data_IF_286178993588
#
_entry.id   IF_286178993588
#
_cell.length_a   1.000
_cell.length_b   1.000
_cell.length_c   1.000
_cell.angle_alpha   90.00
_cell.angle_beta   90.00
_cell.angle_gamma   90.00
#
_symmetry.space_group_name_H-M   'P 1'
#
loop_
_entity.id
_entity.type
_entity.pdbx_description
1 polymer ?
#
# COMPACT_ATOMS: atom_id res chain seq x y z
N UNK A 1 -32.01 5.01 1.73
CA UNK A 1 -30.53 5.07 1.30
C UNK A 1 -30.18 3.94 1.37
N UNK A 2 -30.49 2.64 0.74
CA UNK A 2 -29.61 1.41 0.88
C UNK A 2 -28.22 1.57 1.52
N UNK A 3 -27.53 0.57 2.42
CA UNK A 3 -26.52 0.82 3.77
C UNK A 3 -25.29 0.37 2.86
N UNK A 4 -25.47 -0.53 1.53
CA UNK A 4 -24.58 -0.61 0.77
C UNK A 4 -24.12 0.32 0.06
N UNK A 5 -25.01 1.23 -0.70
CA UNK A 5 -24.55 2.11 -1.31
C UNK A 5 -23.71 3.58 -0.92
N UNK A 6 -24.28 3.70 0.27
CA UNK A 6 -23.19 4.55 1.65
C UNK A 6 -22.29 4.22 1.67
N UNK A 7 -21.44 2.70 1.95
CA UNK A 7 -20.07 2.07 2.05
C UNK A 7 -19.70 2.05 0.96
N UNK A 8 -20.42 1.66 -0.87
CA UNK A 8 -19.75 1.95 -1.85
C UNK A 8 -19.29 3.28 -2.07
N UNK A 9 -19.46 4.65 -1.61
CA UNK A 9 -19.28 5.86 -1.47
C UNK A 9 -18.27 6.07 -0.67
N UNK A 10 -18.43 5.57 0.60
CA UNK A 10 -16.98 5.43 1.65
C UNK A 10 -16.35 4.70 0.71
N UNK A 11 -16.01 3.62 0.53
CA UNK A 11 -14.79 2.87 0.10
C UNK A 11 -13.95 3.82 -0.91
N UNK A 12 -14.89 4.46 -1.85
CA UNK A 12 -14.20 4.96 -3.03
C UNK A 12 -13.65 6.42 -2.42
N UNK A 13 -14.08 7.27 -1.10
CA UNK A 13 -13.60 8.39 -0.75
C UNK A 13 -12.22 7.59 -0.07
N UNK A 14 -12.20 6.72 0.32
CA UNK A 14 -10.88 5.76 1.07
C UNK A 14 -9.66 5.48 -0.20
N UNK A 15 -10.01 5.04 -0.89
CA UNK A 15 -9.04 4.98 -2.15
C UNK A 15 -7.87 6.13 -1.79
N UNK A 16 -8.38 7.26 -2.36
CA UNK A 16 -8.20 8.62 -2.43
C UNK A 16 -6.57 8.67 -1.18
N UNK A 17 -7.18 8.13 0.00
CA UNK A 17 -6.51 8.80 0.94
C UNK A 17 -5.24 7.29 1.01
N UNK A 18 -5.87 6.50 0.71
CA UNK A 18 -4.77 5.01 0.11
C UNK A 18 -3.75 5.74 -0.67
N UNK A 19 -4.11 6.08 -1.61
CA UNK A 19 -2.96 6.18 -2.53
C UNK A 19 -1.98 7.64 -2.29
N UNK A 20 -2.69 8.64 -1.52
CA UNK A 20 -1.96 9.51 -0.85
C UNK A 20 -0.72 8.89 0.33
N UNK A 21 -1.28 8.20 1.09
CA UNK A 21 -0.82 7.39 1.79
C UNK A 21 0.91 6.56 1.30
N UNK A 22 0.60 5.96 0.18
CA UNK A 22 1.44 4.99 -0.97
C UNK A 22 2.18 5.84 -1.16
N UNK A 23 1.62 6.86 -1.90
CA UNK A 23 2.76 7.97 -2.32
C UNK A 23 3.96 8.52 -1.41
N UNK A 24 3.37 8.68 0.03
CA UNK A 24 4.48 9.25 1.08
C UNK A 24 4.73 8.48 1.40
N UNK A 25 4.60 7.05 1.60
CA UNK A 25 5.69 6.30 1.45
C UNK A 25 7.28 5.95 0.94
N UNK A 26 6.45 6.02 -0.55
CA UNK A 26 7.57 5.76 -1.69
C UNK A 26 8.83 6.80 -1.25
N UNK A 27 7.89 8.33 -1.03
CA UNK A 27 8.78 9.74 -1.01
C UNK A 27 9.78 9.55 -0.22
N UNK A 28 9.13 8.98 1.29
CA UNK A 28 10.18 8.13 2.75
C UNK A 28 11.24 7.45 2.78
N UNK A 29 10.85 6.42 1.31
CA UNK A 29 11.77 5.41 1.16
C UNK A 29 12.99 6.38 -0.17
N UNK A 30 12.48 7.31 -0.84
CA UNK A 30 13.24 7.62 -1.82
C UNK A 30 14.31 9.07 -1.10
N UNK A 31 13.79 9.11 0.18
CA UNK A 31 14.48 10.04 1.28
C UNK A 31 14.95 9.24 1.76
N UNK A 32 15.10 7.82 1.72
CA UNK A 32 16.40 7.43 2.89
C UNK A 32 17.14 6.81 2.21
N UNK A 33 16.82 6.18 1.01
CA UNK A 33 18.08 6.07 -0.20
C UNK A 33 18.74 7.63 -0.03
N UNK A 34 18.58 8.26 -1.12
CA UNK A 34 19.23 9.43 -1.02
C UNK A 34 20.11 10.08 -0.13
N UNK A 35 19.84 9.72 1.40
CA UNK A 35 20.41 9.95 2.10
C UNK A 35 21.73 8.95 2.48
N UNK A 36 21.74 8.09 1.75
CA UNK A 36 22.52 6.92 1.54
C UNK A 36 24.03 7.12 0.41
N UNK A 37 23.26 7.28 -0.34
CA UNK A 37 24.22 8.09 -1.71
C UNK A 37 25.22 9.08 -0.77
N UNK A 38 24.49 9.82 -0.33
CA UNK A 38 25.23 10.98 0.20
C UNK A 38 26.01 10.54 1.07
N UNK A 39 25.73 9.89 1.76
CA UNK A 39 26.87 9.25 3.20
C UNK A 39 27.86 8.89 2.15
N UNK A 40 27.75 8.32 1.38
CA UNK A 40 29.22 7.44 0.03
C UNK A 40 29.77 8.79 -0.49
N UNK A 41 29.07 9.92 -1.26
CA UNK A 41 29.64 11.26 -0.89
C UNK A 41 30.27 11.63 -0.05
N UNK A 42 29.67 11.63 1.53
CA UNK A 42 30.06 12.06 2.64
C UNK A 42 31.24 11.73 3.48
N UNK A 43 31.47 10.42 2.75
CA UNK A 43 32.22 9.56 3.84
C UNK A 43 34.27 10.12 3.46
N UNK A 44 33.89 10.94 2.37
CA UNK A 44 35.01 11.90 1.99
C UNK A 44 35.19 12.68 3.45
N UNK A 45 34.33 13.24 3.47
CA UNK A 45 34.02 14.77 4.67
C UNK A 45 33.12 14.38 6.33
N UNK A 46 33.60 13.66 7.30
CA UNK A 46 32.91 13.60 8.24
C UNK A 46 33.05 14.16 9.75
N UNK A 47 32.29 14.64 10.39
CA UNK A 47 30.94 13.62 11.40
C UNK A 47 29.46 14.01 11.56
N UNK A 48 28.85 13.16 11.63
CA UNK A 48 27.50 13.14 12.18
C UNK A 48 26.15 12.27 12.18
N UNK A 49 25.84 11.32 12.35
CA UNK A 49 24.97 10.25 11.87
C UNK A 49 23.68 9.91 12.14
N UNK A 50 23.22 11.17 12.93
CA UNK A 50 21.69 10.70 13.38
C UNK A 50 20.60 10.52 12.92
N UNK A 51 20.58 11.43 11.57
CA UNK A 51 19.78 11.32 10.14
C UNK A 51 18.97 9.77 9.86
N UNK A 52 20.05 8.73 9.17
CA UNK A 52 19.09 7.86 8.59
C UNK A 52 18.68 7.16 9.57
N UNK A 53 18.78 6.27 11.03
CA UNK A 53 18.13 5.85 12.14
C UNK A 53 16.62 6.25 12.22
N UNK A 54 16.34 7.76 12.07
CA UNK A 54 15.74 8.76 12.31
C UNK A 54 14.60 8.15 11.30
N UNK A 55 15.08 8.80 9.72
CA UNK A 55 14.33 8.45 8.80
C UNK A 55 13.75 7.10 8.33
N UNK A 56 14.31 5.79 8.89
CA UNK A 56 14.27 4.82 8.46
C UNK A 56 13.30 4.03 9.64
N UNK A 57 13.36 4.65 11.09
CA UNK A 57 12.10 4.64 12.03
C UNK A 57 10.76 5.51 11.58
N UNK A 58 10.63 6.61 10.87
CA UNK A 58 9.43 7.38 10.17
C UNK A 58 9.05 6.27 9.25
N UNK A 59 9.65 5.70 8.57
CA UNK A 59 9.60 5.20 7.08
C UNK A 59 8.88 3.63 7.99
N UNK A 60 9.30 3.35 9.19
CA UNK A 60 8.70 1.59 9.32
C UNK A 60 7.94 2.49 10.44
N UNK A 61 7.04 3.24 10.84
CA UNK A 61 5.93 3.99 11.59
C UNK A 61 5.13 4.14 9.94
N UNK A 62 5.46 4.39 8.92
CA UNK A 62 4.35 5.06 8.16
C UNK A 62 3.59 3.46 7.27
N UNK A 63 4.56 2.36 6.97
CA UNK A 63 4.32 1.01 6.88
C UNK A 63 3.34 -0.03 7.80
N UNK A 64 3.57 0.58 9.20
CA UNK A 64 2.64 -0.59 10.13
C UNK A 64 1.67 0.92 10.21
N UNK A 65 1.20 2.17 9.98
CA UNK A 65 0.24 2.59 9.70
C UNK A 65 -0.97 2.12 8.12
N UNK A 66 -0.22 2.25 7.53
CA UNK A 66 -0.50 1.79 6.13
C UNK A 66 -1.16 0.45 6.16
N UNK A 67 -0.42 -0.85 6.74
CA UNK A 67 -0.55 -2.07 7.04
C UNK A 67 -1.94 -1.87 7.77
N UNK A 68 -1.91 -1.38 8.68
CA UNK A 68 -3.03 -1.61 9.69
C UNK A 68 -4.71 -0.73 8.74
N UNK A 69 -4.04 0.33 8.14
CA UNK A 69 -5.32 0.76 7.67
C UNK A 69 -5.61 -0.06 6.55
N UNK A 70 -5.02 -0.75 5.39
CA UNK A 70 -5.65 -1.26 4.49
C UNK A 70 -5.91 -2.65 5.00
N UNK A 71 -5.80 -3.36 5.94
CA UNK A 71 -6.22 -4.06 6.80
C UNK A 71 -7.92 -4.16 6.76
N UNK A 72 -8.16 -2.99 7.34
CA UNK A 72 -9.42 -2.70 8.11
C UNK A 72 -10.42 -2.59 6.85
N UNK A 73 -10.04 -1.69 5.71
CA UNK A 73 -9.77 -1.12 4.35
C UNK A 73 -10.98 -2.75 3.78
N UNK A 74 -9.65 -3.82 3.65
CA UNK A 74 -9.91 -4.99 3.19
C UNK A 74 -10.95 -6.02 3.59
N UNK A 75 -10.59 -6.02 4.90
CA UNK A 75 -11.86 -6.41 5.94
C UNK A 75 -13.30 -6.17 5.74
N UNK A 76 -13.46 -4.75 5.60
CA UNK A 76 -14.96 -4.40 4.93
C UNK A 76 -15.37 -4.83 4.12
N UNK A 77 -14.51 -4.62 2.64
CA UNK A 77 -15.14 -5.36 1.48
C UNK A 77 -15.14 -6.59 1.50
N UNK A 78 -14.39 -7.24 1.92
CA UNK A 78 -14.37 -8.67 2.36
C UNK A 78 -16.06 -9.02 2.97
N UNK A 79 -15.86 -8.84 3.71
CA UNK A 79 -17.59 -8.70 4.68
C UNK A 79 -18.46 -8.17 4.51
N UNK A 80 -18.71 -7.40 3.90
CA UNK A 80 -19.97 -6.43 3.85
C UNK A 80 -20.44 -6.35 2.21
N UNK A 81 -19.55 -6.37 1.30
CA UNK A 81 -19.77 -6.40 -0.37
C UNK A 81 -19.71 -7.48 -0.97
N UNK A 82 -18.96 -8.38 -0.12
CA UNK A 82 -18.94 -9.54 -0.88
C UNK A 82 -20.72 -10.48 -0.80
N UNK A 83 -21.46 -10.18 0.44
CA UNK A 83 -22.08 -10.80 -0.13
C UNK A 83 -23.60 -9.90 -0.82
N UNK A 84 -23.42 -8.58 -0.72
CA UNK A 84 -24.01 -7.65 -1.93
C UNK A 84 -23.51 -8.09 -3.26
N UNK A 85 -22.47 -8.25 -3.68
CA UNK A 85 -22.39 -8.66 -4.87
C UNK A 85 -22.61 -10.40 -5.05
N UNK A 86 -22.23 -10.99 -4.25
CA UNK A 86 -23.08 -12.64 -4.61
C UNK A 86 -24.70 -12.62 -4.95
N UNK A 87 -25.09 -11.62 -3.96
CA UNK A 87 -26.95 -11.49 -4.07
C UNK A 87 -27.39 -10.89 -5.43
N UNK A 88 -26.32 -9.89 -6.52
CA UNK A 88 -27.12 -8.98 -7.03
C UNK A 88 -26.08 -9.00 -8.84
N UNK A 89 -24.71 -9.88 -8.28
CA UNK A 89 -23.94 -9.54 -9.21
C UNK A 89 -23.89 -10.40 -10.27
N UNK A 90 -23.94 -10.17 -11.32
CA UNK A 90 -23.97 -11.49 -12.54
C UNK A 90 -22.51 -11.97 -12.43
N UNK A 91 -22.08 -12.77 -13.33
CA UNK A 91 -21.21 -13.72 -13.45
C UNK A 91 -19.44 -13.14 -13.26
N UNK A 92 -19.97 -11.64 -13.82
CA UNK A 92 -18.93 -11.18 -14.03
C UNK A 92 -17.92 -10.39 -13.25
N UNK A 93 -18.89 -9.89 -12.28
CA UNK A 93 -18.93 -8.95 -11.05
C UNK A 93 -18.48 -10.01 -10.20
N UNK A 94 -18.90 -11.53 -10.11
CA UNK A 94 -18.50 -11.94 -8.59
C UNK A 94 -17.08 -12.19 -9.52
N UNK A 95 -16.57 -12.51 -10.89
CA UNK A 95 -15.09 -13.12 -11.01
C UNK A 95 -14.43 -11.85 -10.57
N UNK A 96 -14.75 -10.52 -10.98
CA UNK A 96 -14.17 -9.24 -10.55
C UNK A 96 -13.47 -9.34 -9.33
N UNK A 97 -14.81 -9.21 -8.36
CA UNK A 97 -14.40 -9.29 -7.16
C UNK A 97 -13.46 -10.73 -6.24
N UNK A 98 -13.38 -11.70 -7.19
CA UNK A 98 -12.72 -12.86 -6.72
C UNK A 98 -11.38 -12.95 -7.30
N UNK A 99 -11.52 -11.50 -8.09
CA UNK A 99 -9.72 -11.48 -8.10
C UNK A 99 -9.11 -10.26 -7.39
N UNK A 100 -9.96 -9.25 -6.95
CA UNK A 100 -9.42 -8.45 -5.92
C UNK A 100 -9.30 -8.80 -4.92
N UNK A 101 -9.84 -9.85 -4.48
CA UNK A 101 -9.72 -10.55 -2.88
C UNK A 101 -8.26 -11.23 -3.08
N UNK A 102 -8.00 -11.80 -4.15
CA UNK A 102 -6.55 -12.41 -4.51
C UNK A 102 -5.33 -10.93 -4.08
N UNK A 103 -6.14 -9.99 -4.99
CA UNK A 103 -5.02 -8.65 -4.83
C UNK A 103 -4.85 -8.70 -3.48
N UNK A 104 -5.67 -8.60 -2.79
CA UNK A 104 -5.90 -8.03 -1.15
C UNK A 104 -4.53 -8.95 -0.27
N UNK A 105 -4.89 -10.15 -0.65
CA UNK A 105 -3.41 -11.24 0.05
C UNK A 105 -2.51 -10.98 -0.56
N UNK A 106 -2.12 -10.50 -2.19
CA UNK A 106 -0.75 -9.84 -2.29
C UNK A 106 -0.28 -8.81 -1.72
N UNK A 107 -0.87 -7.81 -1.86
CA UNK A 107 -1.06 -6.47 -1.42
C UNK A 107 -0.88 -6.58 0.33
N UNK A 108 -1.22 -7.24 1.04
CA UNK A 108 -1.16 -7.66 2.75
C UNK A 108 0.80 -8.46 2.54
N UNK A 109 0.97 -8.98 1.90
CA UNK A 109 2.21 -9.80 1.32
C UNK A 109 3.24 -8.99 1.58
N UNK A 110 2.88 -8.13 0.20
CA UNK A 110 4.11 -6.68 -0.54
C UNK A 110 4.23 -5.88 0.86
N UNK A 111 3.39 -5.51 1.80
CA UNK A 111 3.54 -4.58 3.24
C UNK A 111 4.47 -5.19 4.36
N UNK A 112 4.19 -6.47 4.37
CA UNK A 112 4.59 -7.72 5.46
C UNK A 112 5.93 -7.52 4.91
N UNK A 113 6.57 -8.19 3.65
CA UNK A 113 8.03 -7.67 3.10
C UNK A 113 8.71 -6.49 3.41
N UNK A 114 8.09 -5.47 2.86
CA UNK A 114 8.70 -4.18 3.59
C UNK A 114 8.84 -4.03 4.57
N UNK A 115 7.90 -4.10 5.37
CA UNK A 115 8.17 -3.94 7.06
C UNK A 115 9.55 -5.04 7.28
N UNK A 116 9.86 -5.89 6.88
CA UNK A 116 11.17 -6.74 7.03
C UNK A 116 12.22 -6.10 6.40
N UNK A 117 12.33 -5.39 5.35
CA UNK A 117 13.23 -5.49 4.82
C UNK A 117 13.34 -3.68 5.65
N UNK A 118 12.65 -3.10 6.12
CA UNK A 118 12.93 -1.94 7.05
C UNK A 118 13.53 -2.13 8.60
N UNK A 119 12.82 -3.34 8.81
CA UNK A 119 13.34 -3.85 10.10
C UNK A 119 15.45 -4.18 9.73
N UNK A 120 15.46 -4.57 8.72
CA UNK A 120 16.81 -5.47 8.82
C UNK A 120 17.92 -4.16 8.49
N UNK A 121 17.18 -3.13 7.99
CA UNK A 121 18.44 -1.87 7.58
C UNK A 121 18.38 -0.97 8.88
N UNK A 122 17.43 -1.25 9.34
CA UNK A 122 17.81 -0.48 10.67
C UNK A 122 18.10 -1.07 12.09
N UNK A 123 18.42 -2.82 12.06
CA UNK A 123 19.26 -3.36 12.69
C UNK A 123 20.85 -3.30 12.73
N UNK A 124 21.12 -3.00 11.77
CA UNK A 124 22.57 -2.45 11.70
C UNK A 124 23.63 -3.55 11.61
N UNK A 125 22.79 -5.10 11.17
CA UNK A 125 23.65 -6.07 11.21
C UNK A 125 24.48 -6.16 9.23
N UNK A 126 24.10 -5.53 9.05
CA UNK A 126 24.47 -5.36 7.09
C UNK A 126 25.63 -4.46 7.16
N UNK A 127 26.70 -4.91 6.33
CA UNK A 127 28.07 -4.42 5.90
C UNK A 127 27.24 -3.60 5.06
N UNK A 128 28.05 -2.59 4.43
CA UNK A 128 27.52 -1.41 3.79
C UNK A 128 27.10 -1.61 2.57
N UNK A 129 28.10 -2.64 1.79
CA UNK A 129 27.48 -3.07 0.02
C UNK A 129 26.09 -3.54 0.62
N UNK A 130 25.84 -4.25 1.12
CA UNK A 130 24.87 -5.14 1.24
C UNK A 130 23.53 -4.27 1.86
N UNK A 131 23.70 -3.61 2.36
CA UNK A 131 22.91 -2.37 3.22
C UNK A 131 22.35 -1.39 1.87
N UNK A 132 23.21 -0.56 0.96
CA UNK A 132 22.90 -0.27 0.16
C UNK A 132 22.01 -0.81 -1.43
N UNK A 133 22.32 -2.47 -1.03
CA UNK A 133 22.10 -3.00 -2.48
C UNK A 133 20.21 -3.34 -1.28
N UNK A 134 20.45 -3.25 -0.44
CA UNK A 134 18.99 -4.06 0.74
C UNK A 134 18.08 -2.52 0.12
N UNK A 135 18.60 -1.28 0.71
CA UNK A 135 18.11 -0.21 0.31
C UNK A 135 17.38 0.44 -1.05
N UNK A 136 18.17 -0.04 -1.94
CA UNK A 136 17.47 0.49 -3.36
C UNK A 136 16.66 -0.63 -3.72
N UNK A 137 16.97 -2.16 -3.56
CA UNK A 137 15.34 -3.51 -3.56
C UNK A 137 14.10 -2.94 -2.94
N UNK A 138 14.39 -2.28 -1.76
CA UNK A 138 13.33 -1.65 -0.64
C UNK A 138 12.60 -0.47 -1.43
N UNK A 139 14.04 0.55 -2.10
CA UNK A 139 13.08 1.41 -3.02
C UNK A 139 11.74 0.81 -3.95
N UNK A 140 12.37 0.02 -4.83
CA UNK A 140 12.20 -0.78 -6.05
C UNK A 140 10.92 -1.31 -5.81
N UNK A 141 10.55 -2.48 -4.47
CA UNK A 141 9.60 -2.95 -4.23
C UNK A 141 8.78 -1.87 -3.79
N UNK A 142 8.73 -0.79 -3.18
CA UNK A 142 7.77 -0.02 -2.47
C UNK A 142 7.44 1.19 -3.73
N UNK A 143 8.01 1.26 -4.99
CA UNK A 143 7.55 1.99 -6.05
C UNK A 143 6.54 1.35 -6.43
N UNK A 144 7.34 0.05 -6.91
CA UNK A 144 6.04 -1.28 -7.41
C UNK A 144 4.77 -1.44 -6.73
N UNK A 145 5.17 -1.65 -5.50
CA UNK A 145 3.94 -1.52 -4.26
C UNK A 145 2.72 -0.39 -4.19
N UNK A 146 3.20 0.80 -4.74
CA UNK A 146 2.50 1.91 -4.55
C UNK A 146 1.84 1.61 -5.79
N UNK A 147 1.99 1.31 -6.84
CA UNK A 147 1.64 1.23 -8.27
C UNK A 147 0.37 -0.04 -8.15
N UNK A 148 0.80 -1.15 -7.90
CA UNK A 148 -0.11 -2.12 -7.15
C UNK A 148 -1.03 -1.21 -6.37
N UNK A 149 -1.13 -0.85 -5.51
CA UNK A 149 -2.16 -0.39 -4.71
C UNK A 149 -2.76 0.86 -5.73
N UNK A 150 -2.84 1.61 -6.59
CA UNK A 150 -3.33 2.07 -7.16
C UNK A 150 -4.27 1.79 -8.67
N UNK A 151 -3.39 0.59 -9.06
CA UNK A 151 -4.24 -0.12 -10.24
C UNK A 151 -5.54 -0.52 -9.44
N UNK A 152 -4.88 -1.34 -8.15
CA UNK A 152 -6.18 -2.04 -7.23
C UNK A 152 -7.58 -1.11 -7.22
N UNK A 153 -7.30 0.08 -6.61
CA UNK A 153 -8.31 0.72 -6.14
C UNK A 153 -9.00 1.43 -7.21
N UNK A 154 -8.09 1.82 -8.83
CA UNK A 154 -8.54 1.84 -10.14
C UNK A 154 -9.77 0.65 -10.48
N UNK A 155 -9.21 -0.47 -10.33
CA UNK A 155 -10.39 -1.64 -10.62
C UNK A 155 -11.72 -1.62 -9.62
N UNK A 156 -10.86 -1.50 -8.27
CA UNK A 156 -12.48 -1.35 -7.41
C UNK A 156 -13.06 -0.09 -7.71
N UNK A 157 -12.85 1.20 -7.98
CA UNK A 157 -14.05 2.01 -8.47
C UNK A 157 -14.54 1.75 -9.76
N UNK A 158 -14.04 1.17 -10.35
CA UNK A 158 -14.88 1.03 -11.76
C UNK A 158 -15.81 -0.54 -10.91
N UNK A 159 -15.94 -1.60 -10.58
CA UNK A 159 -16.33 -2.71 -9.79
C UNK A 159 -17.66 -1.84 -8.50
N UNK A 160 -17.37 -1.17 -7.99
CA UNK A 160 -18.13 -0.18 -7.03
C UNK A 160 -19.06 0.60 -7.87
N UNK A 161 -18.72 1.74 -8.90
CA UNK A 161 -19.61 2.06 -9.84
C UNK A 161 -20.47 1.23 -10.36
N UNK A 162 -20.06 0.04 -11.49
CA UNK A 162 -21.20 -0.78 -11.58
C UNK A 162 -22.24 -2.09 -11.08
N UNK A 163 -21.84 -1.97 -9.85
CA UNK A 163 -22.57 -2.35 -8.07
C UNK A 163 -23.55 -1.27 -8.46
N UNK A 164 -22.90 -0.18 -7.98
CA UNK A 164 -23.99 0.93 -7.83
C UNK A 164 -24.95 1.14 -8.70
N UNK A 165 -24.39 1.27 -9.93
CA UNK A 165 -25.29 1.59 -10.45
C UNK A 165 -26.99 -0.16 -10.89
N UNK A 166 -26.41 -1.02 -11.27
CA UNK A 166 -26.70 -2.34 -10.40
C UNK A 166 -28.03 -2.39 -9.19
N UNK A 167 -27.60 -1.57 -8.26
CA UNK A 167 -28.56 -1.57 -6.68
C UNK A 167 -29.51 0.12 -7.14
N UNK A 168 -28.78 1.14 -8.04
CA UNK A 168 -29.81 1.35 -7.98
C UNK A 168 -30.98 1.08 -9.32
N UNK A 169 -30.89 0.62 -9.96
CA UNK A 169 -31.87 0.21 -10.72
C UNK A 169 -31.36 1.00 -12.29
N UNK A 170 -30.67 1.64 -12.56
CA UNK A 170 -30.08 2.21 -13.59
C UNK A 170 -29.84 1.24 -14.59
N UNK A 171 -30.32 0.28 -15.51
CA UNK A 171 -30.02 -0.28 -16.69
C UNK A 171 -30.14 0.31 -17.10
#
# INVERSE_FOLDING_TARGET
>A
MNETLKLIDQLIAEHKVMNERAMNIEKAANDASLLTDLKVARETFVPGRFDQRQSLGKLEEMLVAIGDWLDKHFNREETILLPAVEKHGEGKLISALNSLLLEHTDLRNRIGESKKHVAELTGGRLGRHRWDASANDMRAHLTHTRKLLEAHAAMENRLFAELRRALAGDR
#
